data_IF_678495818584
#
_entry.id   IF_678495818584
#
_cell.length_a   1.000
_cell.length_b   1.000
_cell.length_c   1.000
_cell.angle_alpha   90.00
_cell.angle_beta   90.00
_cell.angle_gamma   90.00
#
_symmetry.space_group_name_H-M   'P 1'
#
loop_
_entity.id
_entity.type
_entity.pdbx_description
1 polymer ?
#
# COMPACT_ATOMS: atom_id res chain seq x y z
N UNK A 1 18.73 27.83 6.16
CA UNK A 1 17.90 28.35 6.64
C UNK A 1 17.80 27.62 8.06
N UNK A 2 18.72 27.19 8.54
CA UNK A 2 18.60 26.56 9.91
C UNK A 2 17.85 26.41 10.96
N UNK A 3 15.86 26.05 10.04
CA UNK A 3 14.68 26.01 10.87
C UNK A 3 14.40 24.70 10.82
N UNK A 4 14.21 24.19 12.07
CA UNK A 4 13.52 23.37 12.67
C UNK A 4 12.69 22.81 11.62
N UNK A 5 12.36 21.52 10.92
CA UNK A 5 11.39 20.88 10.34
C UNK A 5 10.54 19.61 11.31
N UNK A 6 9.06 20.24 11.59
CA UNK A 6 8.35 19.83 12.52
C UNK A 6 7.63 18.95 11.55
N UNK A 7 7.25 18.89 10.40
CA UNK A 7 6.21 18.24 9.45
C UNK A 7 6.80 18.40 8.03
N UNK A 8 6.99 17.05 7.39
CA UNK A 8 7.23 16.87 5.81
C UNK A 8 5.91 16.13 5.24
N UNK A 9 5.43 17.25 4.82
CA UNK A 9 3.96 16.43 3.80
C UNK A 9 4.81 16.56 2.28
N UNK A 10 4.99 14.75 2.00
CA UNK A 10 5.19 14.64 0.65
C UNK A 10 3.64 15.27 -0.51
N UNK A 11 4.27 15.88 -1.59
CA UNK A 11 3.63 16.56 -2.97
C UNK A 11 4.50 15.64 -3.92
N UNK A 12 5.33 14.69 -3.77
CA UNK A 12 6.70 13.83 -4.87
C UNK A 12 6.83 12.66 -3.94
N UNK A 13 7.47 11.68 -4.81
CA UNK A 13 8.30 10.57 -4.29
C UNK A 13 7.01 9.24 -4.51
N UNK A 14 5.66 9.21 -4.99
CA UNK A 14 4.74 8.36 -5.16
C UNK A 14 5.13 7.41 -6.55
N UNK A 15 6.02 8.04 -6.99
CA UNK A 15 6.43 7.37 -8.61
C UNK A 15 7.92 7.23 -8.95
N UNK A 16 8.55 6.21 -9.47
CA UNK A 16 9.93 5.95 -9.60
C UNK A 16 10.80 7.39 -10.36
N UNK A 17 9.77 7.52 -11.41
CA UNK A 17 10.33 8.72 -12.16
C UNK A 17 10.88 10.19 -10.93
N UNK A 18 10.17 10.18 -10.13
CA UNK A 18 10.83 11.07 -8.96
C UNK A 18 12.02 10.62 -7.82
N UNK A 19 12.71 9.58 -8.42
CA UNK A 19 14.01 9.20 -7.74
C UNK A 19 14.46 8.62 -9.14
N UNK A 20 15.20 9.68 -9.50
CA UNK A 20 16.22 9.52 -10.95
C UNK A 20 17.62 9.04 -10.60
N UNK A 21 17.51 9.31 -9.16
CA UNK A 21 19.66 8.78 -8.75
C UNK A 21 19.11 8.49 -7.13
N UNK A 22 20.27 8.23 -6.78
CA UNK A 22 20.78 7.84 -5.31
C UNK A 22 20.20 9.34 -4.29
N UNK A 23 20.79 10.36 -4.94
CA UNK A 23 20.34 11.91 -4.16
C UNK A 23 19.29 11.75 -3.67
N UNK A 24 17.81 11.51 -4.22
CA UNK A 24 16.79 11.43 -4.01
C UNK A 24 16.32 10.64 -2.86
N UNK A 25 16.68 9.12 -3.15
CA UNK A 25 16.98 8.09 -2.13
C UNK A 25 17.39 8.50 -1.11
N UNK A 26 18.36 9.15 -1.33
CA UNK A 26 19.33 9.56 0.36
C UNK A 26 18.37 10.65 1.08
N UNK A 27 18.23 11.29 -0.06
CA UNK A 27 17.41 12.69 0.76
C UNK A 27 15.62 12.11 1.43
N UNK A 28 15.18 11.15 0.75
CA UNK A 28 14.03 10.62 1.19
C UNK A 28 13.94 9.60 2.68
N UNK A 29 15.57 8.71 2.47
CA UNK A 29 15.85 8.42 4.12
C UNK A 29 16.13 8.78 4.96
N UNK A 30 16.86 10.17 4.80
CA UNK A 30 17.61 11.62 5.66
C UNK A 30 15.99 11.98 6.67
N UNK A 31 15.19 12.02 5.45
CA UNK A 31 13.65 12.31 6.09
C UNK A 31 12.95 11.94 6.76
N UNK A 32 13.07 10.59 6.35
CA UNK A 32 12.36 9.77 7.07
C UNK A 32 13.17 8.92 8.44
N UNK A 33 13.86 9.59 8.90
CA UNK A 33 15.24 9.12 10.12
C UNK A 33 14.93 10.39 10.92
N UNK A 34 14.45 11.47 10.36
CA UNK A 34 14.57 12.47 10.98
C UNK A 34 13.23 12.40 12.36
N UNK A 35 13.06 13.72 13.16
CA UNK A 35 12.05 13.86 14.29
C UNK A 35 11.05 14.13 13.46
N UNK A 36 11.06 14.64 12.60
CA UNK A 36 10.21 15.16 11.39
C UNK A 36 9.03 14.17 11.46
N UNK A 37 7.45 14.68 12.01
CA UNK A 37 6.39 13.89 11.17
C UNK A 37 6.15 13.69 9.50
N UNK A 38 6.04 12.89 9.17
CA UNK A 38 5.86 12.66 7.75
C UNK A 38 4.33 12.22 7.38
N UNK A 39 4.05 12.89 6.16
CA UNK A 39 2.92 12.59 5.24
C UNK A 39 2.81 12.37 4.35
N UNK A 40 2.77 11.07 3.56
CA UNK A 40 2.88 9.76 4.61
C UNK A 40 4.07 9.35 4.82
N UNK A 41 4.34 8.70 6.09
CA UNK A 41 5.57 8.25 6.58
C UNK A 41 5.65 6.98 5.84
N UNK A 42 6.78 6.44 5.07
CA UNK A 42 7.26 5.25 4.38
C UNK A 42 6.33 3.92 4.43
N UNK A 43 5.95 3.49 5.68
CA UNK A 43 5.18 2.63 6.27
C UNK A 43 3.45 3.03 5.36
N UNK A 44 3.01 4.34 5.84
CA UNK A 44 1.82 4.16 5.58
C UNK A 44 1.95 4.24 4.10
N UNK A 45 2.62 5.18 3.00
CA UNK A 45 2.44 4.96 1.91
C UNK A 45 2.73 3.18 1.50
N UNK A 46 3.19 2.65 1.70
CA UNK A 46 3.30 0.95 1.39
C UNK A 46 2.11 0.27 1.59
N UNK A 47 1.56 0.73 2.97
CA UNK A 47 0.20 0.70 3.33
C UNK A 47 -0.96 0.87 2.45
N UNK A 48 -0.72 1.67 1.65
CA UNK A 48 -1.57 2.16 0.28
C UNK A 48 -1.33 1.54 -0.78
N UNK A 49 -0.63 0.22 -1.12
CA UNK A 49 -0.50 -0.17 -2.10
C UNK A 49 -1.44 -1.37 -2.86
N UNK A 50 -1.25 -1.56 -3.91
CA UNK A 50 -2.59 -2.38 -4.29
C UNK A 50 -2.32 -3.75 -3.98
N UNK A 51 -1.08 -4.00 -3.59
CA UNK A 51 -0.52 -5.47 -2.89
C UNK A 51 -1.65 -5.51 -1.49
N UNK A 52 -1.12 -4.68 -0.65
CA UNK A 52 -1.49 -4.34 0.91
C UNK A 52 -3.11 -4.53 0.43
N UNK A 53 -3.91 -3.92 -0.49
CA UNK A 53 -5.34 -3.93 -0.04
C UNK A 53 -5.44 -5.37 -0.95
N UNK A 54 -5.23 -5.67 -1.65
CA UNK A 54 -5.65 -7.19 -2.00
C UNK A 54 -5.27 -8.14 -0.92
N UNK A 55 -4.12 -8.13 -0.51
CA UNK A 55 -3.64 -8.79 1.11
C UNK A 55 -5.07 -9.06 1.85
N UNK A 56 -5.50 -7.47 2.24
CA UNK A 56 -6.47 -7.13 3.36
C UNK A 56 -7.81 -7.61 3.04
N UNK A 57 -8.01 -7.95 2.09
CA UNK A 57 -9.37 -8.85 1.38
C UNK A 57 -9.50 -10.41 1.50
N UNK A 58 -8.31 -11.29 1.82
CA UNK A 58 -7.89 -12.09 1.71
C UNK A 58 -8.92 -12.81 3.24
N UNK A 59 -9.90 -13.49 3.42
CA UNK A 59 -10.32 -14.35 4.46
C UNK A 59 -9.71 -14.23 5.87
N UNK A 60 -9.79 -13.71 7.11
CA UNK A 60 -9.23 -13.52 8.34
C UNK A 60 -7.97 -12.83 8.60
N UNK A 61 -7.63 -11.88 7.66
CA UNK A 61 -7.00 -10.83 7.42
C UNK A 61 -7.03 -9.70 7.86
N UNK A 62 -8.38 -9.02 7.79
CA UNK A 62 -8.56 -7.43 8.16
C UNK A 62 -8.78 -8.14 9.59
N UNK A 63 -9.21 -9.05 10.35
CA UNK A 63 -9.83 -9.29 11.95
C UNK A 63 -8.28 -8.93 12.02
N UNK A 64 -7.69 -9.43 11.88
CA UNK A 64 -5.31 -9.61 13.06
C UNK A 64 -5.83 -8.10 13.16
N UNK A 65 -6.47 -7.18 12.55
CA UNK A 65 -5.55 -5.73 12.66
C UNK A 65 -6.75 -4.68 13.10
N UNK A 66 -7.96 -4.95 12.48
CA UNK A 66 -9.25 -4.60 13.09
C UNK A 66 -10.15 -4.91 14.52
N UNK A 67 -9.77 -6.41 14.41
CA UNK A 67 -10.55 -7.46 15.47
C UNK A 67 -11.78 -7.53 14.90
N UNK A 68 -12.60 -8.71 15.73
CA UNK A 68 -14.12 -9.17 15.30
C UNK A 68 -14.98 -7.95 15.48
N UNK A 69 -15.83 -7.52 14.70
CA UNK A 69 -17.28 -6.61 15.11
C UNK A 69 -17.42 -6.20 13.95
N UNK A 70 -18.89 -5.19 14.33
CA UNK A 70 -19.34 -5.16 12.62
C UNK A 70 -18.62 -3.60 12.20
N UNK A 71 -17.33 -3.02 12.20
CA UNK A 71 -16.82 -1.97 11.84
C UNK A 71 -15.82 -3.21 10.66
N UNK A 72 -15.40 -4.00 11.43
CA UNK A 72 -14.38 -5.05 10.26
C UNK A 72 -15.62 -5.86 9.01
N UNK A 73 -16.68 -6.18 9.57
CA UNK A 73 -17.75 -6.50 8.83
C UNK A 73 -18.18 -5.18 7.10
N UNK A 74 -18.78 -4.15 8.07
CA UNK A 74 -18.91 -3.00 6.80
C UNK A 74 -17.35 -2.45 5.80
N UNK A 75 -16.13 -2.87 6.56
CA UNK A 75 -14.86 -2.91 5.61
C UNK A 75 -14.58 -4.29 4.83
N UNK A 76 -15.13 -5.66 4.95
CA UNK A 76 -14.87 -5.90 4.10
C UNK A 76 -16.36 -5.73 2.89
N UNK A 77 -17.27 -5.55 3.48
CA UNK A 77 -18.29 -4.83 2.27
C UNK A 77 -18.12 -4.22 1.59
N UNK A 78 -16.75 -3.41 1.50
CA UNK A 78 -16.60 -2.46 0.30
C UNK A 78 -15.63 -3.02 -0.55
N UNK A 79 -14.95 -3.92 -0.16
CA UNK A 79 -13.90 -5.04 -1.08
C UNK A 79 -14.14 -5.99 -2.51
N UNK A 80 -14.06 -5.39 -3.38
CA UNK A 80 -14.46 -6.63 -4.17
C UNK A 80 -13.44 -7.15 -4.64
N UNK A 81 -14.00 -8.13 -5.80
CA UNK A 81 -13.07 -9.58 -6.36
C UNK A 81 -11.64 -9.01 -6.15
N UNK A 82 -10.71 -9.48 -5.34
CA UNK A 82 -9.13 -8.69 -5.45
C UNK A 82 -8.14 -10.31 -5.38
N UNK A 83 -7.79 -10.38 -6.66
CA UNK A 83 -6.84 -11.65 -7.17
C UNK A 83 -5.76 -11.57 -7.06
N UNK A 84 -5.07 -12.41 -6.31
CA UNK A 84 -3.52 -12.59 -6.40
C UNK A 84 -2.77 -13.02 -7.92
N UNK A 85 -1.69 -12.46 -8.31
CA UNK A 85 -0.93 -12.95 -9.77
C UNK A 85 0.22 -13.48 -9.41
N UNK A 86 0.20 -13.89 -7.92
CA UNK A 86 1.47 -14.61 -7.70
C UNK A 86 1.82 -15.80 -8.20
N UNK A 87 3.05 -16.67 -8.32
CA UNK A 87 3.57 -17.84 -9.40
C UNK A 87 2.91 -19.36 -8.43
N UNK A 88 1.52 -19.18 -8.21
CA UNK A 88 0.89 -19.87 -6.97
C UNK A 88 -0.73 -20.75 -8.09
N UNK A 89 -1.36 -21.95 -7.38
CA UNK A 89 -2.50 -22.04 -7.59
C UNK A 89 -3.57 -20.87 -7.73
N UNK A 90 -3.71 -20.18 -6.92
CA UNK A 90 -4.79 -19.03 -6.82
C UNK A 90 -4.28 -17.89 -8.04
N UNK A 91 -3.29 -17.69 -8.19
CA UNK A 91 -2.53 -16.65 -9.55
C UNK A 91 -3.05 -17.71 -10.45
N UNK A 92 -3.08 -18.80 -10.96
CA UNK A 92 -2.96 -19.98 -12.01
C UNK A 92 -4.72 -19.28 -12.37
N UNK A 93 -5.80 -19.47 -11.41
CA UNK A 93 -6.62 -19.65 -11.05
C UNK A 93 -7.23 -17.94 -11.73
N UNK A 94 -6.92 -17.18 -11.25
CA UNK A 94 -6.85 -15.32 -11.59
C UNK A 94 -6.58 -15.33 -13.18
N UNK A 95 -5.43 -16.18 -13.29
CA UNK A 95 -4.65 -15.96 -14.61
C UNK A 95 -6.29 -16.61 -15.98
N UNK A 96 -6.52 -17.69 -15.64
CA UNK A 96 -7.50 -18.43 -16.46
C UNK A 96 -8.87 -17.38 -15.83
N UNK A 97 -9.46 -17.18 -15.42
CA UNK A 97 -10.38 -16.08 -15.10
C UNK A 97 -10.23 -14.97 -16.03
N UNK A 98 -9.44 -14.21 -15.62
CA UNK A 98 -9.27 -12.80 -16.28
C UNK A 98 -9.36 -13.11 -18.16
N UNK A 99 -8.54 -14.25 -18.33
CA UNK A 99 -8.60 -15.22 -19.85
C UNK A 99 -9.94 -15.55 -20.28
N UNK A 100 -10.68 -15.76 -19.81
CA UNK A 100 -12.10 -16.75 -20.14
C UNK A 100 -13.01 -15.03 -19.77
N UNK A 101 -13.43 -13.91 -19.19
CA UNK A 101 -13.98 -13.07 -19.43
C UNK A 101 -13.13 -11.25 -18.86
N UNK A 102 -12.32 -11.06 -20.03
CA UNK A 102 -11.84 -9.60 -19.48
C UNK A 102 -12.70 -8.67 -19.07
N UNK A 103 -14.43 -8.77 -18.95
CA UNK A 103 -15.16 -7.59 -18.83
C UNK A 103 -15.67 -7.47 -16.99
N UNK A 104 -15.00 -8.59 -16.73
CA UNK A 104 -15.60 -8.86 -15.11
C UNK A 104 -14.33 -8.83 -14.52
#
# INVERSE_FOLDING_TARGET
DNRPVAVVYYRSGYEPAQYPSQREWDARLRVERSTAIKCPSIQYQLAGTKKVQQALASPGVLEKFMGSGPSTSRVRDIFTGLYSLDFDENGERAVEMGLKDAEK
#
